data_IF_795983254992
#
_entry.id   IF_795983254992
#
_cell.length_a   1.000
_cell.length_b   1.000
_cell.length_c   1.000
_cell.angle_alpha   90.00
_cell.angle_beta   90.00
_cell.angle_gamma   90.00
#
_symmetry.space_group_name_H-M   'P 1'
#
loop_
_entity.id
_entity.type
_entity.pdbx_description
1 polymer ?
#
# COMPACT_ATOMS: atom_id res chain seq x y z
N UNK A 1 -27.00 14.36 -8.72
CA UNK A 1 -27.34 15.95 -7.57
C UNK A 1 -26.34 16.91 -8.35
N UNK A 2 -26.42 17.94 -8.66
CA UNK A 2 -25.87 19.02 -9.75
C UNK A 2 -25.46 20.15 -8.60
N UNK A 3 -24.19 19.81 -8.34
CA UNK A 3 -23.87 21.06 -6.94
C UNK A 3 -23.47 22.30 -7.71
N UNK A 4 -24.56 22.98 -7.40
CA UNK A 4 -24.56 24.58 -7.88
C UNK A 4 -23.03 25.35 -6.85
N UNK A 5 -22.38 25.09 -6.71
CA UNK A 5 -21.10 25.11 -5.96
C UNK A 5 -19.95 24.99 -7.07
N UNK A 6 -20.21 23.91 -7.72
CA UNK A 6 -18.87 23.74 -8.68
C UNK A 6 -18.47 25.11 -10.18
N UNK A 7 -19.05 26.04 -9.91
CA UNK A 7 -18.85 27.02 -10.98
C UNK A 7 -19.32 28.01 -10.98
N UNK A 8 -17.99 29.10 -10.99
CA UNK A 8 -17.68 30.37 -10.99
C UNK A 8 -18.91 31.01 -12.71
N UNK A 9 -19.86 31.44 -12.41
CA UNK A 9 -20.68 32.61 -13.01
C UNK A 9 -20.40 34.13 -13.16
N UNK A 10 -20.20 35.02 -14.05
CA UNK A 10 -20.69 36.58 -14.74
C UNK A 10 -21.69 36.77 -15.29
N UNK A 11 -22.28 38.22 -14.52
CA UNK A 11 -23.34 38.53 -15.39
C UNK A 11 -22.81 39.20 -16.66
N UNK A 12 -23.31 39.34 -17.79
CA UNK A 12 -22.65 39.91 -19.10
C UNK A 12 -23.31 40.95 -19.83
N UNK A 13 -23.48 42.08 -19.57
CA UNK A 13 -24.59 43.13 -19.87
C UNK A 13 -23.73 44.50 -21.23
N UNK A 14 -24.07 43.49 -22.24
CA UNK A 14 -23.56 44.40 -23.64
C UNK A 14 -24.39 45.61 -24.06
N UNK A 15 -25.28 46.66 -23.28
CA UNK A 15 -25.41 48.36 -23.62
C UNK A 15 -26.66 48.42 -24.27
N UNK A 16 -27.61 47.00 -24.58
CA UNK A 16 -28.06 46.55 -25.55
C UNK A 16 -29.88 46.94 -24.47
N UNK A 17 -29.45 46.60 -22.92
CA UNK A 17 -30.16 46.47 -22.07
C UNK A 17 -30.49 44.77 -22.18
N UNK A 18 -29.90 43.92 -22.64
CA UNK A 18 -29.83 42.75 -22.71
C UNK A 18 -28.99 42.52 -21.66
N UNK A 19 -28.99 40.86 -21.06
CA UNK A 19 -28.12 40.36 -19.85
C UNK A 19 -28.14 38.80 -19.80
N UNK A 20 -26.49 38.30 -20.03
CA UNK A 20 -26.56 36.87 -19.95
C UNK A 20 -25.81 36.88 -18.83
N UNK A 21 -26.13 35.53 -17.97
CA UNK A 21 -24.84 34.70 -17.41
C UNK A 21 -24.42 33.68 -18.01
N UNK A 22 -22.99 34.02 -17.39
CA UNK A 22 -22.00 32.65 -18.66
C UNK A 22 -20.80 32.26 -17.66
N UNK A 23 -20.89 30.66 -17.76
CA UNK A 23 -19.49 29.83 -16.53
C UNK A 23 -18.32 30.44 -17.28
N UNK A 24 -17.42 31.24 -16.22
CA UNK A 24 -16.43 31.42 -16.78
C UNK A 24 -15.23 30.59 -15.71
N UNK A 25 -15.84 29.92 -14.98
CA UNK A 25 -14.56 28.80 -14.20
C UNK A 25 -15.23 27.62 -13.63
N UNK A 26 -14.66 26.70 -13.68
CA UNK A 26 -15.25 25.26 -12.49
C UNK A 26 -14.43 25.64 -10.98
N UNK A 27 -15.19 25.45 -10.18
CA UNK A 27 -14.05 25.60 -8.80
C UNK A 27 -14.25 23.47 -8.62
N UNK A 28 -12.83 23.58 -8.16
CA UNK A 28 -12.26 22.04 -7.21
C UNK A 28 -12.91 21.66 -5.84
N UNK A 29 -13.06 20.92 -5.74
CA UNK A 29 -13.10 20.41 -4.34
C UNK A 29 -12.75 21.13 -3.21
N UNK A 30 -11.30 21.54 -3.34
CA UNK A 30 -10.73 22.13 -2.48
C UNK A 30 -10.97 23.83 -2.85
N UNK A 31 -11.61 24.23 -3.80
CA UNK A 31 -12.15 25.48 -3.66
C UNK A 31 -11.24 26.48 -5.37
N UNK A 32 -10.31 25.79 -5.49
CA UNK A 32 -9.57 26.19 -6.33
C UNK A 32 -10.54 26.52 -7.78
N UNK A 33 -9.78 27.50 -8.28
CA UNK A 33 -10.89 27.97 -9.68
C UNK A 33 -10.30 27.69 -10.76
N UNK A 34 -10.40 26.69 -11.96
CA UNK A 34 -9.85 26.58 -13.17
C UNK A 34 -10.70 27.41 -14.29
N UNK A 35 -10.28 28.21 -15.09
CA UNK A 35 -11.07 29.16 -16.10
C UNK A 35 -11.42 27.84 -16.89
N UNK A 36 -12.75 28.29 -17.64
CA UNK A 36 -13.38 27.59 -18.75
C UNK A 36 -12.27 27.24 -19.66
N UNK A 37 -12.30 26.27 -20.53
CA UNK A 37 -11.14 25.68 -21.41
C UNK A 37 -9.90 25.84 -20.99
N UNK A 38 -9.88 26.00 -20.03
CA UNK A 38 -8.38 25.64 -19.01
C UNK A 38 -8.27 24.00 -17.89
N UNK A 39 -7.16 23.86 -17.60
CA UNK A 39 -6.73 23.20 -16.84
C UNK A 39 -5.75 23.04 -15.74
N UNK A 40 -6.01 22.92 -14.12
CA UNK A 40 -5.27 23.11 -13.07
C UNK A 40 -4.59 21.44 -12.58
N UNK A 41 -3.74 21.95 -11.97
CA UNK A 41 -3.19 20.40 -11.73
C UNK A 41 -3.18 20.98 -9.90
N UNK A 42 -3.50 19.77 -9.18
CA UNK A 42 -3.36 19.47 -7.55
C UNK A 42 -3.14 18.67 -7.03
N UNK A 43 -1.94 18.53 -6.78
CA UNK A 43 -1.68 17.38 -5.89
C UNK A 43 -1.39 16.35 -6.93
N UNK A 44 -2.01 15.15 -7.23
CA UNK A 44 -1.98 13.61 -7.74
C UNK A 44 -3.36 14.30 -8.59
N UNK A 45 -3.87 15.39 -8.99
CA UNK A 45 -5.38 15.39 -9.77
C UNK A 45 -4.80 16.37 -10.90
N UNK A 46 -5.46 16.20 -12.15
CA UNK A 46 -4.89 17.88 -13.32
C UNK A 46 -6.85 17.13 -13.45
N UNK A 47 -7.03 18.92 -13.11
CA UNK A 47 -8.64 19.64 -13.40
C UNK A 47 -8.59 20.08 -14.95
N UNK A 48 -9.20 19.83 -15.57
CA UNK A 48 -9.49 20.10 -16.70
C UNK A 48 -11.17 20.61 -16.74
N UNK A 49 -11.27 22.38 -16.56
CA UNK A 49 -12.75 22.67 -17.17
C UNK A 49 -13.20 23.04 -18.26
N UNK A 50 -13.61 22.35 -19.08
CA UNK A 50 -14.11 22.22 -20.38
C UNK A 50 -15.02 22.79 -20.74
N UNK A 51 -15.95 23.56 -21.98
CA UNK A 51 -17.12 23.91 -22.59
C UNK A 51 -17.14 23.28 -23.60
N UNK A 52 -18.55 22.18 -24.16
CA UNK A 52 -18.87 21.98 -25.36
C UNK A 52 -19.97 23.11 -26.56
N UNK A 53 -19.58 22.40 -27.60
CA UNK A 53 -20.14 22.98 -28.75
C UNK A 53 -21.86 23.54 -28.50
N UNK A 54 -22.62 22.53 -27.41
CA UNK A 54 -23.77 23.51 -26.97
C UNK A 54 -23.90 24.43 -25.43
N UNK A 55 -22.39 24.59 -24.92
CA UNK A 55 -21.93 25.43 -24.30
C UNK A 55 -21.89 25.18 -22.97
N UNK A 56 -22.02 23.81 -22.44
CA UNK A 56 -21.96 22.88 -21.44
C UNK A 56 -21.30 22.89 -20.47
N UNK A 57 -20.85 23.17 -19.75
CA UNK A 57 -19.61 23.41 -18.95
C UNK A 57 -19.42 22.00 -17.88
N UNK A 58 -18.67 21.63 -17.68
CA UNK A 58 -17.81 20.57 -17.21
C UNK A 58 -16.66 20.24 -16.23
N UNK A 59 -16.38 20.32 -15.19
CA UNK A 59 -14.92 19.53 -14.76
C UNK A 59 -15.07 18.33 -14.77
N UNK A 60 -13.65 17.86 -15.64
CA UNK A 60 -13.21 16.49 -15.06
C UNK A 60 -12.02 16.58 -14.52
N UNK A 61 -11.93 15.32 -13.88
CA UNK A 61 -10.75 15.26 -12.70
C UNK A 61 -9.99 14.58 -13.80
N UNK A 62 -8.70 14.02 -14.15
CA UNK A 62 -7.80 13.37 -14.32
C UNK A 62 -6.65 13.41 -13.63
N UNK A 63 -5.55 12.34 -13.94
CA UNK A 63 -4.41 12.00 -12.94
C UNK A 63 -3.35 13.08 -13.71
N UNK A 64 -2.88 13.47 -12.39
CA UNK A 64 -1.66 14.48 -12.55
C UNK A 64 -0.39 13.05 -13.24
N UNK A 65 0.21 13.11 -14.57
CA UNK A 65 0.75 12.45 -15.20
C UNK A 65 2.51 12.23 -14.03
N UNK A 66 2.85 13.74 -13.53
CA UNK A 66 3.99 13.95 -12.96
C UNK A 66 3.72 14.07 -11.08
N UNK A 67 2.73 13.83 -10.97
CA UNK A 67 2.71 13.58 -9.31
C UNK A 67 3.15 12.59 -8.54
N UNK A 68 4.09 13.35 -7.26
CA UNK A 68 4.63 13.18 -6.27
C UNK A 68 4.62 11.87 -5.64
N UNK A 69 5.25 11.35 -4.82
CA UNK A 69 4.80 10.66 -3.92
C UNK A 69 5.59 10.96 -2.54
N UNK A 70 4.70 11.77 -1.76
CA UNK A 70 5.35 12.22 -0.44
C UNK A 70 6.12 13.41 -1.34
N UNK A 71 7.70 13.43 -0.63
CA UNK A 71 8.85 13.94 -1.34
C UNK A 71 9.47 13.07 -2.45
N UNK A 72 9.15 12.10 -2.77
CA UNK A 72 9.70 11.43 -3.75
C UNK A 72 9.24 12.31 -5.45
N UNK A 73 10.11 12.50 -6.01
CA UNK A 73 9.56 12.73 -8.01
C UNK A 73 9.22 11.62 -8.55
N UNK A 74 8.33 11.52 -9.68
CA UNK A 74 8.00 10.51 -10.13
C UNK A 74 8.99 9.55 -11.04
N UNK A 75 9.02 8.61 -11.16
CA UNK A 75 9.83 7.59 -11.68
C UNK A 75 11.20 7.77 -10.75
N UNK A 76 11.38 7.96 -9.39
CA UNK A 76 12.09 8.15 -8.16
C UNK A 76 12.02 6.93 -7.81
N UNK A 77 13.37 6.38 -7.27
CA UNK A 77 13.25 4.96 -6.18
C UNK A 77 13.89 5.09 -5.06
N UNK A 78 13.28 5.02 -4.37
CA UNK A 78 13.80 4.69 -2.68
C UNK A 78 13.52 3.48 -2.33
N UNK A 79 14.57 3.19 -0.74
CA UNK A 79 14.91 2.30 0.09
C UNK A 79 14.00 2.52 1.02
N UNK A 80 13.03 1.78 1.89
CA UNK A 80 12.62 1.86 3.40
C UNK A 80 12.83 1.01 4.24
N UNK A 81 13.67 0.29 5.23
CA UNK A 81 14.21 -0.72 5.69
C UNK A 81 14.44 -1.87 4.51
N UNK A 82 13.91 -3.02 4.28
CA UNK A 82 14.11 -3.91 2.99
C UNK A 82 13.94 -3.86 1.58
N UNK A 83 12.81 -2.70 1.63
CA UNK A 83 11.89 -2.48 0.67
C UNK A 83 12.13 -1.71 -0.12
N UNK A 84 12.12 -1.81 -1.87
CA UNK A 84 12.45 -0.87 -2.63
C UNK A 84 11.06 -0.48 -3.58
N UNK A 85 10.71 0.92 -3.58
CA UNK A 85 9.77 1.41 -4.19
C UNK A 85 10.16 2.31 -5.20
N UNK A 86 9.36 2.49 -6.16
CA UNK A 86 9.02 3.58 -7.34
C UNK A 86 7.71 4.44 -7.29
N UNK A 87 7.94 5.62 -7.43
CA UNK A 87 6.96 6.54 -7.50
C UNK A 87 6.29 6.47 -8.68
N UNK A 88 5.09 6.14 -9.30
CA UNK A 88 4.69 5.82 -10.81
C UNK A 88 3.70 6.89 -10.94
N UNK A 89 3.10 6.83 -11.99
CA UNK A 89 1.98 8.00 -12.36
C UNK A 89 1.08 8.13 -11.65
N UNK A 90 0.65 9.23 -11.69
CA UNK A 90 -0.34 9.78 -10.35
C UNK A 90 0.21 9.86 -9.05
N UNK A 91 1.03 9.77 -8.59
CA UNK A 91 2.03 9.77 -7.09
C UNK A 91 1.61 8.26 -6.44
N UNK A 92 1.71 7.43 -7.65
CA UNK A 92 1.16 5.53 -6.16
C UNK A 92 2.24 5.17 -6.39
N UNK A 93 2.37 4.94 -4.82
CA UNK A 93 3.35 4.39 -4.55
C UNK A 93 3.75 2.55 -5.36
N UNK A 94 4.68 2.37 -5.93
CA UNK A 94 4.70 0.91 -6.51
C UNK A 94 6.11 0.33 -5.51
N UNK A 95 5.74 -1.20 -4.74
CA UNK A 95 6.34 -2.05 -4.93
C UNK A 95 7.37 -2.84 -5.89
N UNK A 96 8.72 -2.47 -5.91
CA UNK A 96 9.44 -3.13 -7.01
C UNK A 96 10.09 -4.61 -6.30
N UNK A 97 11.28 -4.57 -5.64
CA UNK A 97 11.85 -5.62 -5.17
C UNK A 97 12.27 -5.20 -3.42
N UNK A 98 12.84 -6.43 -2.89
CA UNK A 98 13.08 -6.25 -1.79
C UNK A 98 14.71 -6.32 -1.52
N UNK A 99 15.45 -5.77 -0.70
CA UNK A 99 16.93 -5.15 -0.45
C UNK A 99 17.58 -6.37 1.06
N UNK A 100 18.28 -7.60 0.36
CA UNK A 100 19.33 -8.27 0.94
C UNK A 100 19.88 -7.62 1.27
N UNK A 101 20.98 -7.87 3.03
CA UNK A 101 22.50 -7.23 3.41
C UNK A 101 23.33 -7.15 2.47
N UNK A 102 23.25 -7.62 1.34
CA UNK A 102 24.83 -6.88 0.34
C UNK A 102 23.89 -5.90 -0.54
N UNK A 103 23.55 -5.11 -0.47
CA UNK A 103 22.31 -4.28 -1.08
C UNK A 103 21.61 -5.18 -2.06
N UNK A 104 21.60 -6.58 -2.55
CA UNK A 104 21.03 -7.23 -3.89
C UNK A 104 20.02 -7.31 -3.71
N UNK A 105 19.53 -6.71 -4.82
CA UNK A 105 17.74 -7.23 -5.04
C UNK A 105 16.99 -8.07 -5.46
N UNK A 106 16.25 -8.52 -4.98
CA UNK A 106 15.28 -9.93 -5.05
C UNK A 106 14.01 -9.10 -5.76
N UNK A 107 13.52 -9.63 -6.50
CA UNK A 107 12.48 -9.14 -7.00
C UNK A 107 11.43 -10.11 -6.54
N UNK A 108 9.63 -9.51 -6.42
CA UNK A 108 8.67 -10.20 -6.27
C UNK A 108 9.29 -11.58 -6.52
N UNK A 109 8.53 -12.32 -5.76
CA UNK A 109 8.74 -14.19 -6.26
C UNK A 109 10.19 -14.85 -6.47
N UNK A 110 11.30 -13.80 -6.47
CA UNK A 110 12.31 -14.71 -6.28
C UNK A 110 12.81 -14.83 -5.23
N UNK A 111 13.80 -16.04 -5.36
CA UNK A 111 14.75 -16.10 -4.14
C UNK A 111 16.21 -15.91 -4.64
N UNK A 112 17.42 -15.62 -3.49
CA UNK A 112 18.90 -16.00 -4.39
C UNK A 112 19.58 -16.29 -2.93
N UNK A 113 20.98 -16.76 -3.17
CA UNK A 113 21.40 -17.20 -2.23
C UNK A 113 22.18 -15.73 -1.66
N UNK A 114 21.90 -15.58 -0.68
CA UNK A 114 22.62 -14.74 0.17
C UNK A 114 23.35 -15.08 1.33
N UNK A 115 24.55 -15.31 1.85
CA UNK A 115 25.64 -15.71 3.04
C UNK A 115 25.17 -16.82 3.64
N UNK A 116 24.82 -18.06 2.48
CA UNK A 116 24.38 -19.20 2.97
C UNK A 116 23.03 -18.94 3.58
N UNK A 117 22.16 -18.54 2.76
CA UNK A 117 20.47 -18.13 3.36
C UNK A 117 19.97 -18.80 2.08
N UNK A 118 18.96 -19.29 1.34
CA UNK A 118 18.06 -19.01 0.46
C UNK A 118 17.59 -17.62 0.95
N UNK A 119 17.27 -16.41 0.37
CA UNK A 119 16.10 -15.14 0.95
C UNK A 119 15.29 -15.16 -0.04
N UNK A 120 13.93 -15.02 0.12
CA UNK A 120 13.13 -15.15 -0.91
C UNK A 120 12.43 -13.56 -0.73
N UNK A 121 11.64 -13.27 -1.88
CA UNK A 121 11.01 -11.71 -1.37
C UNK A 121 9.35 -12.17 -1.88
N UNK A 122 8.67 -12.14 -1.09
CA UNK A 122 7.24 -12.28 -1.27
C UNK A 122 5.89 -11.62 -1.18
N UNK A 123 5.14 -11.53 -2.37
CA UNK A 123 3.77 -10.57 -1.75
C UNK A 123 2.45 -11.89 -1.87
N UNK A 124 1.68 -11.30 -1.05
CA UNK A 124 0.76 -12.21 -0.37
C UNK A 124 -0.43 -11.43 -1.32
N UNK A 125 -1.57 -12.30 -1.63
CA UNK A 125 -2.52 -12.04 -2.05
C UNK A 125 -3.23 -10.84 -1.15
N UNK A 126 -3.72 -10.92 0.01
CA UNK A 126 -3.97 -9.71 1.02
C UNK A 126 -3.06 -8.32 0.76
N UNK A 127 -1.93 -8.13 -0.19
CA UNK A 127 -1.26 -7.18 -0.38
C UNK A 127 0.31 -6.98 0.33
N UNK A 128 0.37 -7.92 1.50
CA UNK A 128 1.36 -7.72 2.33
C UNK A 128 2.54 -8.34 1.53
N UNK A 129 3.86 -7.66 1.97
CA UNK A 129 5.52 -8.03 1.21
C UNK A 129 6.16 -8.56 2.52
N UNK A 130 6.97 -9.66 1.87
CA UNK A 130 7.45 -10.37 3.34
C UNK A 130 9.10 -10.42 2.56
N UNK A 131 10.22 -9.83 3.10
CA UNK A 131 11.55 -10.84 2.97
C UNK A 131 11.56 -11.95 4.00
N UNK A 132 12.28 -13.03 3.43
CA UNK A 132 12.25 -14.37 4.72
C UNK A 132 13.72 -15.17 3.74
N UNK A 133 13.88 -15.79 4.74
CA UNK A 133 15.34 -16.50 4.65
C UNK A 133 15.42 -17.79 4.93
N UNK A 134 16.12 -19.14 4.43
CA UNK A 134 16.07 -20.11 4.92
C UNK A 134 17.49 -20.41 4.81
N UNK A 135 18.46 -21.32 5.71
CA UNK A 135 19.68 -21.90 5.70
C UNK A 135 19.85 -22.92 4.52
N UNK A 136 20.82 -22.28 3.42
CA UNK A 136 20.82 -23.69 2.33
C UNK A 136 21.73 -24.56 2.92
N UNK A 137 20.79 -26.12 2.55
CA UNK A 137 21.41 -27.30 3.45
C UNK A 137 23.00 -27.38 2.73
N UNK A 138 23.80 -27.14 2.96
CA UNK A 138 25.35 -27.69 2.70
C UNK A 138 24.92 -29.26 2.93
N UNK A 139 25.93 -29.91 1.99
CA UNK A 139 25.92 -31.38 2.23
C UNK A 139 27.40 -31.24 2.46
N UNK A 140 27.46 -31.06 3.68
CA UNK A 140 28.49 -31.24 4.55
C UNK A 140 28.04 -31.82 6.06
N UNK A 141 28.47 -33.41 6.09
CA UNK A 141 28.95 -33.85 7.31
C UNK A 141 28.07 -34.19 8.08
N UNK A 142 27.01 -35.51 7.99
CA UNK A 142 26.17 -36.56 8.75
C UNK A 142 25.62 -35.75 10.18
N UNK A 143 25.90 -34.39 10.56
CA UNK A 143 24.96 -34.27 11.24
C UNK A 143 23.59 -33.70 11.12
N UNK A 144 22.93 -34.52 11.57
CA UNK A 144 21.20 -34.05 11.49
C UNK A 144 21.01 -33.08 11.95
N UNK A 145 20.51 -32.24 10.75
CA UNK A 145 20.26 -30.55 10.45
C UNK A 145 19.02 -30.02 11.11
N UNK A 146 18.82 -29.95 12.63
CA UNK A 146 17.70 -29.57 13.34
C UNK A 146 17.22 -28.12 12.80
N UNK A 147 16.59 -28.09 11.41
CA UNK A 147 16.00 -27.02 11.57
C UNK A 147 14.56 -26.29 12.72
N UNK A 148 14.72 -25.15 13.48
CA UNK A 148 14.12 -24.16 14.11
C UNK A 148 13.89 -22.79 13.74
N UNK A 149 12.72 -22.45 14.63
CA UNK A 149 12.17 -21.22 14.58
C UNK A 149 12.59 -20.74 15.99
N UNK A 150 12.94 -19.22 15.92
CA UNK A 150 13.25 -18.34 17.25
C UNK A 150 12.09 -17.55 17.52
N UNK A 151 11.96 -17.37 18.77
CA UNK A 151 10.59 -16.85 19.00
C UNK A 151 11.16 -15.42 19.47
N UNK A 152 10.40 -14.28 20.08
CA UNK A 152 10.58 -12.91 20.27
C UNK A 152 11.65 -12.62 21.68
N UNK A 153 11.55 -13.36 22.28
CA UNK A 153 12.46 -14.18 23.89
C UNK A 153 13.54 -14.41 23.22
N UNK A 154 14.01 -15.33 22.23
CA UNK A 154 14.93 -15.65 21.43
C UNK A 154 15.18 -17.31 21.79
N UNK A 155 13.61 -17.86 22.56
CA UNK A 155 13.96 -19.32 22.12
C UNK A 155 13.99 -20.11 21.07
N UNK A 156 14.35 -21.44 21.17
CA UNK A 156 14.18 -21.88 19.84
C UNK A 156 13.29 -23.17 20.09
N UNK A 157 12.16 -22.88 18.83
CA UNK A 157 11.10 -23.80 18.45
C UNK A 157 11.54 -25.05 17.80
N UNK A 158 11.02 -26.31 17.67
CA UNK A 158 11.22 -27.20 16.75
C UNK A 158 10.23 -26.87 15.73
N UNK A 159 10.45 -27.43 13.95
CA UNK A 159 9.82 -27.31 13.27
C UNK A 159 8.20 -28.49 13.37
N UNK A 160 6.98 -28.07 13.25
CA UNK A 160 6.16 -28.26 13.81
C UNK A 160 5.36 -27.78 15.03
N UNK A 161 6.01 -27.59 15.80
CA UNK A 161 5.68 -27.22 17.34
C UNK A 161 4.90 -25.97 17.36
N UNK A 162 4.94 -25.43 18.32
CA UNK A 162 3.72 -24.17 18.51
C UNK A 162 4.19 -23.51 20.07
N UNK A 163 3.94 -22.59 20.34
CA UNK A 163 4.30 -21.37 21.22
C UNK A 163 3.40 -20.58 21.60
N UNK A 164 3.17 -20.09 22.52
CA UNK A 164 2.45 -18.47 22.72
C UNK A 164 3.78 -17.66 23.15
N UNK A 165 3.58 -16.70 22.21
CA UNK A 165 4.48 -15.48 21.98
C UNK A 165 3.81 -14.37 22.54
N UNK A 166 4.53 -13.78 23.41
CA UNK A 166 4.73 -12.18 24.23
C UNK A 166 2.98 -12.31 24.73
N UNK A 167 2.69 -13.54 25.11
CA UNK A 167 1.34 -13.84 25.99
C UNK A 167 0.21 -13.75 25.21
N UNK A 168 0.33 -13.31 23.52
CA UNK A 168 -0.68 -12.99 22.67
C UNK A 168 -1.21 -13.47 21.53
N UNK A 169 -0.14 -14.23 20.99
CA UNK A 169 0.15 -14.91 19.95
C UNK A 169 0.47 -16.12 20.20
N UNK A 170 -0.60 -17.34 19.39
CA UNK A 170 0.12 -18.40 19.33
C UNK A 170 0.20 -19.39 18.06
N UNK A 171 1.64 -19.68 18.08
CA UNK A 171 2.97 -19.55 16.48
C UNK A 171 3.07 -20.81 16.04
N UNK A 172 2.89 -21.30 14.95
CA UNK A 172 3.89 -22.93 14.86
C UNK A 172 5.28 -22.24 14.03
N UNK A 173 6.01 -23.11 14.07
CA UNK A 173 6.95 -23.57 13.47
C UNK A 173 7.01 -24.14 11.79
N UNK A 174 6.73 -24.26 10.84
CA UNK A 174 6.58 -24.84 10.22
C UNK A 174 7.61 -25.40 9.15
N UNK A 175 7.37 -26.54 8.48
CA UNK A 175 8.79 -27.44 7.92
C UNK A 175 9.69 -26.35 7.30
N UNK A 176 9.22 -25.56 6.51
CA UNK A 176 10.26 -25.03 5.77
C UNK A 176 10.88 -24.02 6.79
N UNK A 177 10.57 -24.14 8.28
CA UNK A 177 11.21 -22.84 8.70
C UNK A 177 10.36 -21.45 9.17
N UNK A 178 9.76 -21.07 8.28
CA UNK A 178 8.40 -19.86 8.76
C UNK A 178 8.03 -20.27 9.54
N UNK A 179 7.94 -19.22 10.46
CA UNK A 179 6.76 -18.75 11.64
C UNK A 179 5.32 -18.13 10.85
N UNK A 180 4.26 -19.30 11.51
CA UNK A 180 3.52 -18.57 11.29
C UNK A 180 1.89 -18.63 12.35
N UNK A 181 1.04 -17.35 12.60
CA UNK A 181 0.13 -17.38 13.52
C UNK A 181 -0.88 -17.92 13.38
N UNK A 182 -0.74 -18.99 14.28
CA UNK A 182 -2.13 -19.97 14.61
C UNK A 182 -3.69 -19.53 15.07
N UNK A 183 -3.55 -18.50 16.18
CA UNK A 183 -4.28 -17.23 16.53
C UNK A 183 -4.22 -16.03 17.53
N UNK A 184 -4.78 -15.07 17.78
CA UNK A 184 -4.42 -14.55 18.79
C UNK A 184 -5.22 -15.14 20.61
N UNK A 185 -4.24 -15.12 21.39
CA UNK A 185 -4.96 -14.82 22.73
C UNK A 185 -5.62 -13.76 23.55
N UNK A 186 -6.61 -13.97 24.18
CA UNK A 186 -7.21 -12.46 24.31
C UNK A 186 -6.89 -12.31 26.33
N UNK A 187 -7.15 -11.36 26.63
CA UNK A 187 -6.52 -11.52 28.15
C UNK A 187 -6.87 -12.45 29.61
N UNK A 188 -8.36 -13.02 29.05
CA UNK A 188 -9.22 -14.13 29.50
C UNK A 188 -7.97 -15.54 29.06
N UNK A 189 -8.10 -15.39 28.25
CA UNK A 189 -7.09 -16.88 27.61
C UNK A 189 -7.66 -17.55 26.74
N UNK A 190 -8.53 -16.90 25.93
CA UNK A 190 -9.87 -16.93 24.84
C UNK A 190 -8.56 -17.11 23.13
N UNK A 191 -9.24 -18.56 22.60
CA UNK A 191 -8.28 -18.46 21.06
C UNK A 191 -9.25 -17.46 20.35
N UNK A 192 -8.63 -16.55 19.65
CA UNK A 192 -9.38 -15.73 18.64
C UNK A 192 -8.62 -15.79 17.90
N UNK A 193 -9.53 -16.48 16.41
CA UNK A 193 -8.90 -17.33 14.79
C UNK A 193 -8.50 -16.06 14.17
N UNK A 194 -7.11 -15.82 13.65
CA UNK A 194 -6.48 -14.70 12.43
C UNK A 194 -8.04 -14.79 11.48
N UNK A 195 -7.97 -13.39 11.29
CA UNK A 195 -8.78 -12.99 9.90
C UNK A 195 -10.12 -13.47 10.07
N UNK A 196 -10.93 -13.60 11.21
CA UNK A 196 -12.43 -14.21 11.53
C UNK A 196 -12.72 -13.59 12.59
N UNK A 197 -14.25 -12.95 12.64
CA UNK A 197 -14.52 -12.51 13.59
C UNK A 197 -14.95 -13.44 14.55
N UNK A 198 -15.60 -13.31 15.96
CA UNK A 198 -15.75 -14.57 16.89
C UNK A 198 -16.17 -13.57 18.45
N UNK A 199 -17.55 -14.18 18.65
CA UNK A 199 -18.26 -13.91 19.68
C UNK A 199 -17.94 -14.61 20.77
N UNK A 200 -17.19 -14.36 22.13
CA UNK A 200 -17.01 -14.99 23.29
C UNK A 200 -17.71 -14.24 24.63
N UNK A 201 -18.60 -14.93 24.93
CA UNK A 201 -19.12 -14.05 26.55
C UNK A 201 -19.75 -12.34 26.10
N UNK A 202 -20.25 -12.79 25.17
CA UNK A 202 -21.22 -11.25 24.38
C UNK A 202 -19.60 -9.67 24.10
N UNK A 203 -18.57 -10.79 24.43
CA UNK A 203 -17.45 -9.67 23.56
C UNK A 203 -17.28 -9.91 21.76
N UNK A 204 -17.36 -9.51 21.19
CA UNK A 204 -16.76 -9.09 19.71
C UNK A 204 -15.25 -8.91 19.91
N UNK A 205 -14.65 -10.16 19.08
CA UNK A 205 -13.65 -10.14 18.66
C UNK A 205 -13.01 -9.78 16.94
N UNK A 206 -12.67 -8.72 16.57
CA UNK A 206 -12.45 -8.70 14.97
C UNK A 206 -10.74 -8.78 15.17
#
# INVERSE_FOLDING_TARGET
MIEKDAFLMKCNMPGDGSWKIEIIACQTPSGATVPVNSSFIEENSEWNCTQDYRGRVVLHRGVNPNAKCGEHEQGEHWREKAFLFECVRGGQQKFIACIGENEEQIKIGESKEINGYIVTCEKYENGTVAIHGVRKESELDGTQFKMECVDSDGNHHAIDSWWIDNHRFNKTCLASGKIDVLNCISKEGHQVPVNEEKVIDNVKFL
#
